data_IF_318573011846
#
_entry.id   IF_318573011846
#
_cell.length_a   1.000
_cell.length_b   1.000
_cell.length_c   1.000
_cell.angle_alpha   90.00
_cell.angle_beta   90.00
_cell.angle_gamma   90.00
#
_symmetry.space_group_name_H-M   'P 1'
#
loop_
_entity.id
_entity.type
_entity.pdbx_description
1 polymer ?
#
# COMPACT_ATOMS: atom_id res chain seq x y z
N UNK A 1 -37.90 -8.23 26.97
CA UNK A 1 -37.02 -8.66 27.97
C UNK A 1 -36.51 -9.31 26.86
N UNK A 2 -35.51 -9.32 25.92
CA UNK A 2 -33.89 -9.97 25.06
C UNK A 2 -32.79 -9.23 26.27
N UNK A 3 -32.22 -10.89 27.01
CA UNK A 3 -31.07 -10.77 27.92
C UNK A 3 -29.98 -10.93 26.75
N UNK A 4 -28.94 -9.39 26.37
CA UNK A 4 -27.98 -9.96 25.47
C UNK A 4 -27.27 -10.53 26.62
N UNK A 5 -26.62 -11.51 26.71
CA UNK A 5 -25.24 -11.93 27.49
C UNK A 5 -23.95 -11.06 26.90
N UNK A 6 -23.13 -10.52 28.09
CA UNK A 6 -22.08 -9.43 27.47
C UNK A 6 -21.14 -11.07 26.99
N UNK A 7 -20.82 -10.57 25.98
CA UNK A 7 -19.85 -11.17 25.51
C UNK A 7 -18.60 -10.37 25.53
N UNK A 8 -18.10 -10.84 26.54
CA UNK A 8 -16.78 -9.82 27.27
C UNK A 8 -15.61 -10.75 26.49
N UNK A 9 -15.32 -10.27 24.79
CA UNK A 9 -14.15 -10.34 24.01
C UNK A 9 -13.54 -8.80 24.55
N UNK A 10 -12.87 -9.45 25.13
CA UNK A 10 -11.23 -7.83 25.12
C UNK A 10 -11.47 -6.84 23.84
N UNK A 11 -12.00 -6.38 23.46
CA UNK A 11 -12.30 -5.75 22.24
C UNK A 11 -10.92 -4.41 22.30
N UNK A 12 -9.86 -4.95 22.53
CA UNK A 12 -8.31 -4.38 21.59
C UNK A 12 -9.58 -3.18 21.14
N UNK A 13 -9.05 -1.89 21.54
CA UNK A 13 -9.84 -0.77 20.47
C UNK A 13 -8.93 -0.87 19.41
N UNK A 14 -9.74 -1.16 18.07
CA UNK A 14 -9.48 -1.06 16.65
C UNK A 14 -8.52 0.31 16.37
N UNK A 15 -7.42 -0.11 15.70
CA UNK A 15 -6.74 0.82 15.47
C UNK A 15 -7.19 2.06 14.48
N UNK A 16 -7.02 3.06 14.60
CA UNK A 16 -7.45 4.00 13.33
C UNK A 16 -6.40 4.80 12.35
N UNK A 17 -7.17 4.47 10.98
CA UNK A 17 -5.97 4.77 10.17
C UNK A 17 -6.37 5.64 9.01
N UNK A 18 -5.59 6.47 8.61
CA UNK A 18 -5.68 7.46 7.37
C UNK A 18 -5.13 6.61 6.12
N UNK A 19 -5.97 6.68 5.35
CA UNK A 19 -5.44 6.64 3.82
C UNK A 19 -5.54 7.85 3.58
N UNK A 20 -3.93 8.10 2.60
CA UNK A 20 -3.20 9.55 1.65
C UNK A 20 -3.49 8.52 0.56
N UNK A 21 -4.53 8.99 -0.30
CA UNK A 21 -4.36 8.09 -1.56
C UNK A 21 -5.53 7.94 -2.53
N UNK A 22 -5.32 8.22 -3.31
CA UNK A 22 -6.47 8.87 -4.81
C UNK A 22 -7.63 8.44 -4.65
N UNK A 23 -8.96 8.73 -5.08
CA UNK A 23 -10.11 7.72 -4.95
C UNK A 23 -10.65 7.78 -6.83
N UNK A 24 -10.69 6.27 -6.63
CA UNK A 24 -11.52 6.26 -8.47
C UNK A 24 -12.95 6.25 -8.39
N UNK A 25 -13.40 7.28 -9.21
CA UNK A 25 -14.98 7.45 -9.31
C UNK A 25 -15.33 5.57 -9.93
N UNK A 26 -15.16 5.40 -10.65
CA UNK A 26 -15.20 3.56 -11.17
C UNK A 26 -14.26 2.86 -11.50
N UNK A 27 -14.32 1.63 -10.78
CA UNK A 27 -13.63 0.71 -10.21
C UNK A 27 -12.42 0.41 -8.80
N UNK A 28 -12.04 -0.20 -8.35
CA UNK A 28 -11.78 -0.89 -7.26
C UNK A 28 -10.28 -1.05 -7.68
N UNK A 29 -9.86 0.35 -7.14
CA UNK A 29 -8.26 0.82 -7.34
C UNK A 29 -8.27 1.62 -5.71
N UNK A 30 -6.69 2.17 -5.28
CA UNK A 30 -6.61 2.69 -4.63
C UNK A 30 -7.81 3.13 -2.61
N UNK A 31 -7.92 4.02 -2.62
CA UNK A 31 -9.37 4.20 -1.90
C UNK A 31 -10.18 3.17 -1.90
N UNK A 32 -10.62 2.67 -3.61
CA UNK A 32 -11.58 2.14 -3.50
C UNK A 32 -11.47 1.03 -2.89
N UNK A 33 -10.69 0.20 -3.30
CA UNK A 33 -9.84 -0.60 -2.93
C UNK A 33 -9.51 -1.20 -1.32
N UNK A 34 -9.01 -0.11 -0.58
CA UNK A 34 -8.15 -0.69 0.73
C UNK A 34 -9.46 0.03 1.11
N UNK A 35 -10.34 0.57 1.83
CA UNK A 35 -10.98 1.41 2.34
C UNK A 35 -12.46 0.12 2.47
N UNK A 36 -13.04 -0.72 1.47
CA UNK A 36 -13.60 -1.93 2.39
C UNK A 36 -12.78 -3.18 2.79
N UNK A 37 -11.94 -3.54 2.64
CA UNK A 37 -10.99 -4.16 3.30
C UNK A 37 -10.96 -3.96 4.50
N UNK A 38 -10.27 -2.71 4.70
CA UNK A 38 -9.68 -2.51 5.96
C UNK A 38 -11.29 -2.07 7.05
N UNK A 39 -12.10 -1.49 6.44
CA UNK A 39 -13.37 -1.62 7.17
C UNK A 39 -13.45 -2.80 8.01
N UNK A 40 -13.73 -3.72 7.13
CA UNK A 40 -14.10 -5.28 7.28
C UNK A 40 -13.29 -5.86 8.19
N UNK A 41 -12.30 -5.37 8.36
CA UNK A 41 -11.37 -5.97 9.41
C UNK A 41 -11.59 -5.61 10.12
N UNK A 42 -12.65 -3.89 10.62
CA UNK A 42 -13.14 -3.51 11.80
C UNK A 42 -11.69 -2.12 12.29
N UNK A 43 -11.13 -1.52 11.19
CA UNK A 43 -10.60 -0.59 11.77
C UNK A 43 -11.50 0.85 11.19
N UNK A 44 -11.29 1.87 11.93
CA UNK A 44 -12.04 3.16 11.84
C UNK A 44 -11.05 3.39 10.21
N UNK A 45 -11.45 3.81 9.24
CA UNK A 45 -10.80 4.61 8.14
C UNK A 45 -10.69 5.60 7.86
N UNK A 46 -9.88 6.97 7.61
CA UNK A 46 -10.38 8.32 7.25
C UNK A 46 -9.65 8.12 6.14
N UNK A 47 -9.89 9.54 5.44
CA UNK A 47 -9.47 9.12 3.75
C UNK A 47 -8.82 11.46 3.71
N UNK A 48 -7.79 11.40 3.22
CA UNK A 48 -7.25 12.34 2.33
C UNK A 48 -6.77 12.17 1.14
N UNK A 49 -8.11 11.76 -0.01
CA UNK A 49 -7.57 12.18 -1.30
C UNK A 49 -6.11 13.36 -1.67
N UNK A 50 -5.83 12.34 -2.71
CA UNK A 50 -4.81 13.16 -3.75
C UNK A 50 -5.17 13.21 -4.61
N UNK A 51 -5.94 12.64 -5.49
CA UNK A 51 -6.86 12.85 -6.35
C UNK A 51 -7.99 12.22 -6.61
N UNK A 52 -8.65 13.17 -7.24
CA UNK A 52 -10.05 12.63 -7.71
C UNK A 52 -9.92 12.04 -8.81
N UNK A 53 -9.81 10.80 -9.31
CA UNK A 53 -9.96 10.03 -10.87
C UNK A 53 -11.06 9.36 -11.01
N UNK A 54 -11.54 9.58 -12.37
CA UNK A 54 -12.87 9.20 -12.86
C UNK A 54 -13.11 7.64 -12.82
N UNK A 55 -12.11 6.87 -13.41
CA UNK A 55 -11.65 5.52 -13.76
C UNK A 55 -10.85 5.19 -13.21
N UNK A 56 -10.34 3.85 -13.71
CA UNK A 56 -9.14 2.74 -13.33
C UNK A 56 -8.98 3.45 -14.38
N UNK A 57 -7.21 4.07 -14.62
CA UNK A 57 -6.15 3.89 -15.85
C UNK A 57 -6.23 3.04 -17.18
N UNK A 58 -6.49 1.61 -16.71
CA UNK A 58 -6.45 0.43 -17.70
C UNK A 58 -7.87 0.55 -18.67
N UNK A 59 -8.90 1.61 -18.64
CA UNK A 59 -9.65 1.72 -19.74
C UNK A 59 -9.34 3.10 -20.62
N UNK A 60 -7.97 2.89 -20.29
CA UNK A 60 -6.96 4.48 -21.48
C UNK A 60 -7.80 5.74 -21.29
N UNK A 61 -8.94 6.24 -21.07
CA UNK A 61 -9.28 7.32 -20.97
C UNK A 61 -9.61 7.55 -19.41
N UNK A 62 -8.75 8.43 -18.78
CA UNK A 62 -9.85 9.32 -17.68
C UNK A 62 -9.44 10.94 -17.16
N UNK A 63 -9.97 11.08 -16.37
CA UNK A 63 -10.05 12.64 -16.25
C UNK A 63 -9.46 12.75 -14.84
N UNK A 64 -8.40 13.72 -14.18
CA UNK A 64 -7.81 13.54 -12.75
C UNK A 64 -7.81 14.91 -12.61
N UNK A 65 -7.88 14.72 -11.08
CA UNK A 65 -8.13 16.70 -10.33
C UNK A 65 -7.63 15.97 -9.31
N UNK A 66 -6.69 16.89 -9.47
CA UNK A 66 -5.27 17.12 -8.20
C UNK A 66 -5.97 17.67 -7.27
N UNK A 67 -5.57 17.00 -6.01
CA UNK A 67 -5.94 17.65 -4.92
C UNK A 67 -4.99 18.41 -3.73
N UNK A 68 -3.99 18.98 -3.87
CA UNK A 68 -2.88 19.43 -3.18
C UNK A 68 -3.49 20.59 -2.19
N UNK A 69 -3.85 21.82 -2.90
CA UNK A 69 -4.69 22.84 -2.61
C UNK A 69 -5.55 22.19 -1.10
N UNK A 70 -6.28 21.31 -1.38
CA UNK A 70 -7.40 20.78 -0.49
C UNK A 70 -6.44 20.31 0.54
N UNK A 71 -5.82 19.48 0.19
CA UNK A 71 -4.46 18.68 1.42
C UNK A 71 -4.02 19.94 2.40
N UNK A 72 -3.12 20.45 1.50
CA UNK A 72 -2.64 22.23 2.47
C UNK A 72 -3.84 22.94 3.24
N UNK A 73 -5.19 22.74 3.13
CA UNK A 73 -6.43 23.76 3.92
C UNK A 73 -6.45 22.38 4.71
N UNK A 74 -6.46 21.35 4.90
CA UNK A 74 -7.17 19.95 5.49
C UNK A 74 -5.70 19.68 7.12
N UNK A 75 -4.75 20.16 6.67
CA UNK A 75 -3.51 19.87 7.84
C UNK A 75 -4.18 20.67 9.33
N UNK A 76 -3.97 21.75 8.72
CA UNK A 76 -3.93 22.87 10.04
C UNK A 76 -5.19 23.06 10.81
N UNK A 77 -6.66 22.71 9.75
CA UNK A 77 -7.80 22.14 10.56
C UNK A 77 -8.06 21.12 11.32
N UNK A 78 -7.17 20.04 11.03
CA UNK A 78 -7.31 18.87 11.79
C UNK A 78 -5.97 18.53 13.01
N UNK A 79 -5.30 19.72 13.04
CA UNK A 79 -4.02 20.03 14.26
C UNK A 79 -5.25 20.60 15.06
N UNK A 80 -6.06 21.68 14.48
CA UNK A 80 -7.16 22.73 15.14
C UNK A 80 -8.19 21.58 16.20
N UNK A 81 -8.56 20.56 15.62
CA UNK A 81 -9.65 20.19 16.12
C UNK A 81 -8.74 18.96 16.93
N UNK A 82 -7.90 18.37 16.75
CA UNK A 82 -6.66 17.42 17.47
C UNK A 82 -6.98 16.29 17.15
N UNK A 83 -7.12 16.24 15.96
CA UNK A 83 -7.45 14.57 15.20
C UNK A 83 -6.00 13.94 15.00
N UNK A 84 -6.15 12.77 15.38
CA UNK A 84 -4.71 11.86 15.14
C UNK A 84 -5.06 10.59 14.91
N UNK A 85 -4.13 9.64 13.95
CA UNK A 85 -4.43 8.53 14.07
C UNK A 85 -3.67 7.50 14.54
N UNK A 86 -3.97 6.23 14.41
CA UNK A 86 -2.69 5.04 14.94
C UNK A 86 -1.87 5.18 13.90
N UNK A 87 -2.51 4.74 12.81
CA UNK A 87 -1.01 4.60 11.21
C UNK A 87 -1.74 5.72 10.28
N UNK A 88 -0.62 5.61 9.45
CA UNK A 88 -1.30 6.72 8.33
C UNK A 88 -0.48 5.54 7.19
N UNK A 89 -1.52 5.17 5.95
CA UNK A 89 -1.11 4.67 4.65
C UNK A 89 -1.12 5.42 3.61
N UNK A 90 0.04 5.56 2.37
CA UNK A 90 0.15 6.37 1.43
C UNK A 90 -0.16 5.54 0.32
N UNK A 91 -0.43 6.20 -0.56
CA UNK A 91 -0.45 5.50 -2.04
C UNK A 91 0.18 6.73 -2.86
N UNK A 92 -1.05 6.62 -4.23
CA UNK A 92 -0.85 7.21 -4.93
C UNK A 92 -0.66 8.80 -4.70
N UNK A 93 0.58 9.60 -5.23
CA UNK A 93 1.25 10.50 -4.97
C UNK A 93 0.80 11.74 -6.40
N UNK A 94 0.24 12.90 -6.58
CA UNK A 94 0.16 13.42 -7.71
C UNK A 94 1.14 14.19 -7.95
N UNK A 95 1.84 14.60 -6.90
CA UNK A 95 2.69 15.67 -7.40
C UNK A 95 4.14 16.13 -6.11
N UNK A 96 5.25 16.46 -7.05
CA UNK A 96 6.29 16.63 -6.15
C UNK A 96 5.68 17.63 -4.83
N UNK A 97 4.70 19.06 -4.80
CA UNK A 97 4.59 19.48 -4.54
C UNK A 97 3.87 18.84 -2.98
N UNK A 98 3.15 18.02 -3.33
CA UNK A 98 1.96 16.97 -2.57
C UNK A 98 2.96 15.90 -1.70
N UNK A 99 3.37 15.57 -2.33
CA UNK A 99 4.68 14.56 -1.61
C UNK A 99 5.57 15.30 -0.31
N UNK A 100 5.99 16.72 -0.50
CA UNK A 100 6.46 16.95 0.32
C UNK A 100 5.25 17.40 1.49
N UNK A 101 4.36 18.14 1.40
CA UNK A 101 3.55 18.65 2.44
C UNK A 101 2.93 16.56 2.89
N UNK A 102 2.83 16.29 2.43
CA UNK A 102 2.55 14.41 2.76
C UNK A 102 3.31 13.78 4.03
N UNK A 103 4.83 13.91 3.20
CA UNK A 103 5.76 13.39 4.17
C UNK A 103 5.98 14.28 5.09
N UNK A 104 6.16 16.08 5.13
CA UNK A 104 6.39 16.38 6.29
C UNK A 104 4.76 15.99 7.19
N UNK A 105 3.51 16.15 7.13
CA UNK A 105 3.15 15.53 8.24
C UNK A 105 3.02 14.49 8.72
N UNK A 106 3.56 13.46 7.79
CA UNK A 106 3.69 12.01 8.65
C UNK A 106 5.04 12.01 9.37
N UNK A 107 5.70 12.78 9.44
CA UNK A 107 6.73 13.16 10.15
C UNK A 107 6.77 13.68 11.51
N UNK A 108 5.60 14.82 11.34
CA UNK A 108 4.74 15.02 12.62
C UNK A 108 4.25 14.11 13.43
N UNK A 109 3.43 13.14 12.78
CA UNK A 109 2.56 12.18 13.06
C UNK A 109 3.44 10.92 13.83
N UNK A 110 4.94 10.62 13.07
CA UNK A 110 5.60 9.56 13.53
C UNK A 110 6.23 10.39 14.85
N UNK A 111 6.58 11.23 15.12
CA UNK A 111 6.88 11.82 16.29
C UNK A 111 5.95 11.67 17.51
N UNK A 112 4.84 11.82 17.00
CA UNK A 112 3.84 11.07 18.12
C UNK A 112 3.03 9.70 18.20
N UNK A 113 4.13 9.01 17.59
CA UNK A 113 3.77 7.47 17.39
C UNK A 113 2.70 6.83 16.56
N UNK A 114 2.42 7.85 15.36
CA UNK A 114 1.65 7.39 14.24
C UNK A 114 2.65 6.21 13.42
N UNK A 115 1.78 5.29 13.14
CA UNK A 115 2.82 3.97 11.95
C UNK A 115 2.42 4.62 10.74
N UNK A 116 3.54 4.92 10.23
CA UNK A 116 3.34 5.05 8.61
C UNK A 116 3.91 4.06 7.86
N UNK A 117 2.91 3.81 6.32
CA UNK A 117 2.95 2.76 5.87
C UNK A 117 2.92 3.65 4.40
N UNK A 118 4.09 3.23 3.81
CA UNK A 118 4.56 3.67 2.42
C UNK A 118 4.43 3.06 1.51
N UNK A 119 3.46 2.94 0.67
CA UNK A 119 3.25 2.34 -1.39
C UNK A 119 3.64 3.19 -2.21
N UNK A 120 4.76 3.21 -2.87
CA UNK A 120 5.60 4.25 -3.36
C UNK A 120 5.31 3.96 -4.96
N UNK A 121 3.93 3.82 -5.38
CA UNK A 121 3.24 3.85 -6.82
C UNK A 121 4.03 4.71 -7.76
N UNK A 122 4.66 3.96 -8.75
CA UNK A 122 5.06 4.42 -9.58
C UNK A 122 5.53 3.83 -10.90
N UNK A 123 5.17 2.67 -10.86
CA UNK A 123 5.53 2.02 -12.10
C UNK A 123 5.33 0.66 -12.35
N UNK A 124 5.29 -0.68 -13.17
CA UNK A 124 5.36 -1.90 -12.96
C UNK A 124 6.11 -2.42 -14.12
N UNK A 125 6.65 -3.43 -14.47
CA UNK A 125 6.87 -4.39 -15.52
C UNK A 125 8.30 -3.37 -16.07
N UNK A 126 8.83 -2.93 -15.10
CA UNK A 126 10.15 -2.15 -15.43
C UNK A 126 10.26 -1.01 -16.00
N UNK A 127 8.83 -0.72 -16.45
CA UNK A 127 8.53 0.69 -16.90
C UNK A 127 7.58 1.72 -15.40
N UNK A 128 7.80 2.76 -15.88
CA UNK A 128 7.06 4.01 -15.19
C UNK A 128 6.01 4.42 -15.81
N UNK A 129 4.97 4.55 -14.88
CA UNK A 129 3.67 4.66 -15.25
C UNK A 129 3.95 6.10 -16.03
N UNK A 130 2.87 6.33 -17.14
CA UNK A 130 2.82 7.96 -17.54
C UNK A 130 2.75 9.10 -16.77
N UNK A 131 4.39 10.11 -17.48
CA UNK A 131 3.99 11.00 -16.37
C UNK A 131 4.74 11.33 -15.09
N UNK A 132 4.68 9.79 -14.69
CA UNK A 132 6.02 9.81 -13.87
C UNK A 132 7.67 10.54 -14.52
N UNK A 133 8.29 10.90 -13.34
CA UNK A 133 9.58 11.92 -13.75
C UNK A 133 10.99 11.29 -12.88
N UNK A 134 11.82 11.54 -13.08
CA UNK A 134 12.95 11.53 -12.10
C UNK A 134 12.85 12.41 -10.60
N UNK A 135 11.69 13.58 -10.69
CA UNK A 135 11.21 14.19 -9.94
C UNK A 135 9.91 13.25 -9.00
N UNK A 136 9.26 12.92 -9.36
CA UNK A 136 8.56 11.89 -9.08
C UNK A 136 9.10 10.77 -7.47
N UNK A 137 10.53 10.37 -8.60
CA UNK A 137 10.97 9.40 -7.90
C UNK A 137 12.16 9.67 -6.83
N UNK A 138 12.33 11.25 -6.99
CA UNK A 138 12.89 11.73 -5.76
C UNK A 138 11.91 12.06 -4.28
N UNK A 139 10.93 12.45 -5.22
CA UNK A 139 9.82 12.37 -3.82
C UNK A 139 8.99 11.40 -3.42
N UNK A 140 8.81 10.17 -3.90
CA UNK A 140 8.95 9.08 -3.23
C UNK A 140 10.18 8.74 -2.08
N UNK A 141 10.86 9.13 -2.55
CA UNK A 141 12.39 8.68 -1.90
C UNK A 141 12.02 9.13 -0.48
N UNK A 142 12.03 10.70 -0.64
CA UNK A 142 11.32 11.74 0.35
C UNK A 142 9.84 11.03 1.31
N UNK A 143 9.24 10.20 0.47
CA UNK A 143 8.31 9.44 0.97
C UNK A 143 8.41 7.86 1.94
N UNK A 144 9.34 7.47 1.18
CA UNK A 144 9.90 6.58 1.87
C UNK A 144 10.77 6.71 3.43
N UNK A 145 11.15 7.72 3.25
CA UNK A 145 12.65 7.92 4.48
C UNK A 145 11.73 8.11 5.78
N UNK A 146 10.56 8.10 5.39
CA UNK A 146 9.85 8.43 7.19
C UNK A 146 9.12 7.40 7.43
N UNK A 147 9.36 6.22 6.57
CA UNK A 147 8.38 5.12 6.73
C UNK A 147 8.75 4.42 7.59
N UNK A 148 7.44 3.52 8.67
CA UNK A 148 8.11 2.44 9.34
C UNK A 148 8.07 1.26 8.36
N UNK A 149 7.21 0.88 7.75
CA UNK A 149 7.45 0.06 6.22
C UNK A 149 7.21 0.30 4.67
N UNK A 150 7.94 0.24 4.11
CA UNK A 150 7.61 0.74 2.54
C UNK A 150 7.63 -1.31 2.13
N UNK A 151 6.76 -0.70 0.63
CA UNK A 151 6.37 -2.10 0.32
C UNK A 151 6.19 -2.18 -1.91
N UNK A 152 7.23 -1.40 -1.97
CA UNK A 152 7.31 -1.11 -3.50
C UNK A 152 7.34 -2.53 -4.35
N UNK A 153 7.20 -2.43 -5.73
CA UNK A 153 7.03 -3.66 -6.28
C UNK A 153 8.84 -3.96 -6.96
N UNK A 154 9.21 -4.82 -7.44
CA UNK A 154 10.15 -4.77 -8.07
C UNK A 154 10.73 -3.88 -8.97
N UNK A 155 9.67 -3.40 -10.19
CA UNK A 155 10.42 -2.24 -10.84
C UNK A 155 10.54 -0.92 -10.37
N UNK A 156 9.69 -0.43 -8.79
CA UNK A 156 9.46 0.16 -8.00
C UNK A 156 11.18 0.61 -7.10
N UNK A 157 11.37 -0.48 -6.85
CA UNK A 157 12.49 -0.80 -5.84
C UNK A 157 13.63 -0.45 -6.64
N UNK A 158 13.55 -0.84 -7.85
CA UNK A 158 14.64 -0.40 -8.78
C UNK A 158 15.18 1.06 -9.00
N UNK A 159 13.88 1.45 -9.29
CA UNK A 159 14.13 2.69 -9.26
C UNK A 159 14.49 3.74 -8.44
N UNK A 160 13.57 3.68 -7.09
CA UNK A 160 14.75 4.07 -6.06
C UNK A 160 15.46 3.99 -5.22
N UNK A 161 16.46 2.58 -5.49
CA UNK A 161 17.66 2.26 -4.93
C UNK A 161 18.39 2.94 -6.34
N UNK A 162 18.38 3.25 -8.00
CA UNK A 162 18.78 3.21 -9.02
C UNK A 162 19.63 1.97 -9.43
N UNK A 163 18.80 0.97 -8.85
CA UNK A 163 19.25 -0.08 -9.54
C UNK A 163 18.81 -0.88 -10.88
N UNK A 164 19.17 -1.63 -11.94
CA UNK A 164 19.27 -1.94 -12.93
C UNK A 164 18.00 -3.15 -13.13
N UNK A 165 16.59 -3.23 -13.71
CA UNK A 165 15.33 -3.87 -13.66
C UNK A 165 16.05 -5.18 -14.45
N UNK A 166 15.65 -6.29 -13.88
CA UNK A 166 16.42 -7.39 -14.71
C UNK A 166 14.75 -8.29 -14.79
N UNK A 167 13.89 -8.79 -16.47
CA UNK A 167 13.00 -9.24 -16.50
C UNK A 167 13.11 -10.74 -15.84
N UNK A 168 14.65 -11.45 -15.60
CA UNK A 168 14.69 -12.68 -15.22
C UNK A 168 14.41 -12.89 -13.91
N UNK A 169 14.65 -11.74 -13.18
CA UNK A 169 14.29 -11.73 -11.55
C UNK A 169 16.17 -11.85 -11.03
N UNK A 170 16.17 -12.03 -9.87
CA UNK A 170 17.41 -11.84 -9.07
C UNK A 170 17.76 -13.11 -7.95
N UNK A 171 18.97 -13.17 -7.89
CA UNK A 171 19.15 -13.77 -6.99
C UNK A 171 18.94 -12.96 -5.29
N UNK A 172 18.74 -14.11 -4.36
CA UNK A 172 18.08 -13.72 -3.28
C UNK A 172 18.88 -12.64 -2.66
N UNK A 173 20.10 -12.91 -2.90
CA UNK A 173 21.38 -11.69 -1.89
C UNK A 173 21.26 -10.51 -3.39
N UNK A 174 21.05 -11.28 -3.87
CA UNK A 174 20.55 -9.32 -4.67
C UNK A 174 19.48 -8.35 -4.42
N UNK A 175 18.10 -9.50 -4.14
CA UNK A 175 17.41 -8.83 -3.62
C UNK A 175 17.37 -8.30 -2.27
N UNK A 176 18.07 -8.88 -1.31
CA UNK A 176 18.63 -8.28 -0.06
C UNK A 176 19.24 -6.76 -0.13
N UNK A 177 20.24 -7.02 -1.29
CA UNK A 177 21.56 -5.36 -2.14
C UNK A 177 20.10 -4.60 -2.12
N UNK A 178 18.78 -4.89 -2.63
CA UNK A 178 17.37 -3.52 -3.14
C UNK A 178 17.12 -3.69 -1.73
N UNK A 179 16.57 -4.39 -0.84
CA UNK A 179 16.14 -4.38 0.35
C UNK A 179 17.03 -3.13 1.10
N UNK A 180 18.29 -3.43 1.38
CA UNK A 180 19.20 -2.48 1.75
C UNK A 180 19.10 -1.15 1.24
N UNK A 181 19.34 -1.10 0.09
CA UNK A 181 19.36 0.21 -0.43
C UNK A 181 17.89 1.16 -0.30
N UNK A 182 16.77 0.06 -0.30
CA UNK A 182 15.64 1.03 0.64
C UNK A 182 15.56 1.41 1.64
N UNK A 183 16.29 0.66 2.65
CA UNK A 183 16.82 1.01 3.87
C UNK A 183 17.42 2.23 4.33
N UNK A 184 18.58 2.54 3.27
CA UNK A 184 19.43 3.37 3.49
C UNK A 184 18.90 4.74 3.06
N UNK A 185 17.55 4.82 2.18
CA UNK A 185 16.66 5.98 1.97
C UNK A 185 16.10 6.20 3.35
N UNK A 186 15.71 5.42 4.35
CA UNK A 186 15.53 5.75 5.80
C UNK A 186 14.23 4.93 6.49
N UNK A 187 13.48 4.10 5.30
CA UNK A 187 12.49 3.09 5.47
C UNK A 187 13.52 2.05 7.00
N UNK A 188 12.48 1.89 8.12
CA UNK A 188 12.80 1.43 9.23
C UNK A 188 12.82 -0.81 8.41
N UNK A 189 11.47 -0.80 7.84
CA UNK A 189 11.29 -2.25 7.74
C UNK A 189 11.06 -2.40 5.79
N UNK A 190 11.36 -2.80 4.89
CA UNK A 190 11.21 -2.97 3.48
C UNK A 190 10.83 -4.37 2.91
N UNK A 191 9.69 -3.94 2.62
CA UNK A 191 9.48 -5.05 1.54
C UNK A 191 9.66 -5.27 -0.04
N UNK A 192 9.53 -6.05 -1.05
CA UNK A 192 9.48 -6.04 -2.42
C UNK A 192 8.72 -6.73 -2.79
N UNK A 193 7.54 -6.39 -3.40
CA UNK A 193 6.69 -7.27 -4.31
C UNK A 193 6.74 -7.74 -5.52
N UNK A 194 6.61 -8.77 -6.18
CA UNK A 194 6.12 -8.96 -7.24
C UNK A 194 7.67 -9.21 -8.07
N UNK A 195 9.02 -9.97 -7.05
CA UNK A 195 9.82 -10.05 -7.94
C UNK A 195 10.28 -11.78 -7.99
N UNK A 196 10.95 -11.86 -9.13
CA UNK A 196 11.43 -13.38 -9.28
C UNK A 196 12.57 -13.36 -8.90
N UNK A 197 12.72 -14.30 -7.92
CA UNK A 197 13.76 -14.85 -6.88
C UNK A 197 14.32 -16.15 -7.21
N UNK A 198 15.53 -16.31 -7.54
CA UNK A 198 16.02 -17.54 -8.20
C UNK A 198 14.64 -17.81 -9.31
N UNK A 199 14.27 -17.61 -9.65
CA UNK A 199 13.24 -17.82 -10.88
C UNK A 199 11.78 -17.98 -10.08
N UNK A 200 11.50 -18.08 -8.94
CA UNK A 200 10.10 -18.35 -8.43
C UNK A 200 9.65 -16.72 -7.73
N UNK A 201 8.07 -16.64 -8.24
CA UNK A 201 7.33 -15.36 -8.00
C UNK A 201 7.84 -15.60 -6.25
N UNK A 202 7.80 -14.45 -5.67
CA UNK A 202 7.81 -14.10 -4.54
C UNK A 202 7.72 -12.44 -3.90
N UNK A 203 7.49 -12.69 -2.69
CA UNK A 203 7.60 -11.23 -1.81
C UNK A 203 9.00 -11.20 -1.09
N UNK A 204 9.75 -10.66 -1.09
CA UNK A 204 11.18 -10.62 -0.07
C UNK A 204 10.84 -9.22 0.88
N UNK A 205 11.39 -9.98 2.05
CA UNK A 205 11.35 -8.54 3.03
C UNK A 205 12.86 -8.28 4.13
N UNK A 206 12.59 -7.08 4.68
CA UNK A 206 13.29 -6.95 5.84
C UNK A 206 12.82 -6.74 6.99
N UNK A 207 12.72 -7.08 8.35
CA UNK A 207 11.55 -6.89 9.02
C UNK A 207 12.57 -6.17 10.94
N UNK A 208 13.06 -5.12 10.77
CA UNK A 208 13.28 -4.20 11.69
C UNK A 208 13.63 -4.94 13.24
N UNK A 209 12.13 -5.33 13.09
CA UNK A 209 11.86 -5.44 14.73
C UNK A 209 12.73 -6.83 15.24
N UNK A 210 12.89 -7.68 14.62
CA UNK A 210 13.49 -8.96 14.44
C UNK A 210 14.80 -8.96 13.74
N UNK A 211 15.34 -7.78 13.02
CA UNK A 211 16.72 -7.61 12.38
C UNK A 211 16.92 -9.50 11.24
N UNK A 212 15.94 -9.53 10.92
CA UNK A 212 16.01 -10.62 9.73
C UNK A 212 15.38 -10.40 8.04
N UNK A 213 15.97 -10.76 7.11
CA UNK A 213 15.58 -10.63 6.18
C UNK A 213 14.67 -12.23 5.90
N UNK A 214 13.71 -12.31 5.05
CA UNK A 214 12.53 -13.27 4.84
C UNK A 214 12.30 -13.27 3.04
N UNK A 215 11.84 -14.01 2.71
CA UNK A 215 11.16 -14.70 1.69
C UNK A 215 10.21 -15.47 1.15
N UNK A 216 8.81 -15.15 0.72
CA UNK A 216 7.71 -15.78 0.99
C UNK A 216 7.34 -15.95 -0.43
N UNK A 217 7.57 -17.46 -1.12
CA UNK A 217 7.17 -17.76 -2.52
C UNK A 217 5.93 -17.73 -3.05
N UNK A 218 4.89 -17.34 -4.09
CA UNK A 218 4.06 -17.31 -3.93
C UNK A 218 3.52 -18.29 -5.53
N UNK A 219 2.14 -18.68 -6.11
CA UNK A 219 1.79 -18.87 -6.69
C UNK A 219 1.33 -17.84 -7.76
N UNK A 220 2.02 -17.68 -9.04
CA UNK A 220 0.97 -16.55 -9.77
C UNK A 220 -0.18 -16.89 -10.62
N UNK A 221 -1.45 -16.18 -10.77
CA UNK A 221 -2.46 -16.55 -11.75
C UNK A 221 -2.20 -15.57 -13.02
N UNK A 222 -1.83 -15.97 -14.41
CA UNK A 222 -1.69 -15.47 -15.30
C UNK A 222 -2.61 -14.25 -15.72
N UNK A 223 -3.24 -13.84 -14.66
CA UNK A 223 -4.62 -13.00 -15.09
C UNK A 223 -4.29 -11.25 -14.25
N UNK A 224 -4.31 -10.20 -15.13
CA UNK A 224 -3.77 -9.04 -14.59
C UNK A 224 -5.23 -8.23 -14.03
N UNK A 225 -5.62 -7.60 -12.83
CA UNK A 225 -6.44 -6.75 -12.55
C UNK A 225 -5.76 -5.73 -11.66
N UNK A 226 -6.42 -4.47 -12.41
CA UNK A 226 -5.71 -3.27 -11.76
C UNK A 226 -6.40 -3.70 -10.11
N UNK A 227 -5.43 -2.49 -9.18
CA UNK A 227 -6.07 -3.08 -7.97
C UNK A 227 -5.13 -3.99 -6.95
N UNK A 228 -4.78 -4.99 -7.49
CA UNK A 228 -4.28 -6.04 -6.76
C UNK A 228 -3.39 -5.34 -5.92
N UNK A 229 -2.21 -4.77 -6.18
CA UNK A 229 -1.28 -4.16 -5.18
C UNK A 229 -1.88 -3.35 -3.83
N UNK A 230 -3.20 -2.04 -4.15
CA UNK A 230 -3.99 -1.78 -3.00
C UNK A 230 -4.86 -2.74 -1.88
N UNK A 231 -4.91 -3.95 -2.87
CA UNK A 231 -5.87 -5.26 -2.22
C UNK A 231 -5.03 -5.95 -0.84
N UNK A 232 -3.85 -5.85 -1.43
CA UNK A 232 -2.38 -6.26 -1.08
C UNK A 232 -1.89 -5.49 0.57
N UNK A 233 -1.59 -4.14 0.43
CA UNK A 233 -1.59 -3.09 1.28
C UNK A 233 -2.90 -3.05 1.72
N UNK A 234 -3.90 -3.28 1.98
CA UNK A 234 -5.05 -3.37 2.97
C UNK A 234 -4.99 -4.21 3.92
N UNK A 235 -4.79 -5.16 3.01
CA UNK A 235 -4.50 -7.01 3.91
C UNK A 235 -4.17 -7.00 4.97
N UNK A 236 -2.33 -6.72 4.47
CA UNK A 236 -1.22 -6.54 4.94
C UNK A 236 -1.19 -5.56 5.87
N UNK A 237 -1.90 -4.54 5.85
CA UNK A 237 -1.75 -3.38 7.33
C UNK A 237 -3.00 -3.58 8.23
N UNK A 238 -3.86 -4.03 7.83
CA UNK A 238 -5.09 -4.42 8.57
C UNK A 238 -4.89 -5.46 9.46
N UNK A 239 -3.42 -6.82 9.23
CA UNK A 239 -3.23 -7.51 9.85
C UNK A 239 -2.07 -6.79 11.06
N UNK A 240 -1.56 -6.00 10.23
CA UNK A 240 -0.18 -5.33 11.25
C UNK A 240 -0.91 -4.62 12.51
N UNK A 241 -2.13 -3.73 12.01
CA UNK A 241 -3.02 -3.19 13.01
C UNK A 241 -3.20 -3.76 14.06
N UNK A 242 -3.46 -5.16 14.05
CA UNK A 242 -4.24 -6.02 14.74
C UNK A 242 -3.10 -6.82 15.28
N UNK A 243 -2.19 -6.55 15.90
CA UNK A 243 -0.67 -6.61 16.29
C UNK A 243 -0.33 -7.63 15.60
N UNK A 244 -0.69 -8.30 14.28
CA UNK A 244 -0.20 -9.62 13.93
C UNK A 244 1.40 -9.10 13.56
N UNK A 245 2.38 -10.02 13.62
CA UNK A 245 3.87 -9.99 13.51
C UNK A 245 4.07 -9.88 11.42
N UNK A 246 5.18 -8.99 10.86
CA UNK A 246 5.13 -8.72 9.44
C UNK A 246 4.83 -9.93 8.47
N UNK A 247 5.86 -11.58 8.56
CA UNK A 247 5.98 -12.04 7.64
C UNK A 247 4.42 -12.94 8.33
N UNK A 248 3.87 -13.14 8.72
CA UNK A 248 2.83 -13.60 9.11
C UNK A 248 1.00 -13.32 8.54
N UNK A 249 1.33 -11.37 8.52
CA UNK A 249 0.65 -10.50 7.85
C UNK A 249 1.00 -10.50 6.36
N UNK A 250 2.06 -10.67 6.05
CA UNK A 250 3.16 -10.32 4.94
C UNK A 250 1.78 -12.16 3.78
N UNK A 251 2.15 -13.46 4.23
CA UNK A 251 1.44 -14.38 3.98
C UNK A 251 0.15 -14.54 3.67
N UNK A 252 -1.24 -13.71 4.61
CA UNK A 252 -2.12 -13.45 4.47
C UNK A 252 -2.35 -12.52 3.93
N UNK A 253 -2.11 -11.68 3.47
CA UNK A 253 -1.76 -10.36 1.74
C UNK A 253 -1.73 -11.14 0.67
N UNK A 254 -0.63 -12.17 0.45
CA UNK A 254 -0.45 -13.04 -0.15
C UNK A 254 -1.80 -14.09 -0.86
N UNK A 255 -2.05 -14.72 0.48
CA UNK A 255 -3.03 -15.80 0.25
C UNK A 255 -4.45 -14.93 -0.29
N UNK A 256 -5.12 -13.67 -0.01
CA UNK A 256 -6.25 -13.13 0.28
C UNK A 256 -6.11 -12.56 -1.48
N UNK A 257 -5.03 -11.91 -1.68
CA UNK A 257 -4.79 -11.80 -3.38
C UNK A 257 -4.89 -12.29 -4.09
N UNK A 258 -4.69 -13.71 -3.74
CA UNK A 258 -4.47 -14.99 -4.83
C UNK A 258 -5.93 -15.68 -4.72
N UNK A 259 -6.90 -15.85 -3.55
CA UNK A 259 -7.63 -16.16 -4.09
C UNK A 259 -9.07 -15.57 -4.59
N UNK A 260 -8.55 -14.12 -3.86
CA UNK A 260 -9.39 -12.93 -5.02
C UNK A 260 -9.26 -13.06 -6.43
N UNK A 261 -7.75 -13.09 -7.04
CA UNK A 261 -7.63 -13.30 -8.54
C UNK A 261 -8.90 -14.38 -9.00
N UNK A 262 -8.25 -16.15 -8.24
CA UNK A 262 -8.80 -17.01 -8.38
C UNK A 262 -10.09 -16.84 -8.74
N UNK A 263 -10.94 -16.37 -7.73
CA UNK A 263 -12.30 -16.46 -8.31
C UNK A 263 -13.21 -15.23 -8.96
N UNK A 264 -11.94 -14.32 -9.36
CA UNK A 264 -12.24 -13.09 -10.35
C UNK A 264 -12.00 -13.86 -11.80
N UNK A 265 -10.59 -14.64 -12.01
CA UNK A 265 -9.86 -14.64 -12.90
C UNK A 265 -11.00 -14.58 -14.57
N UNK A 266 -12.57 -15.26 -14.17
CA UNK A 266 -12.85 -15.43 -15.62
C UNK A 266 -13.88 -14.10 -15.96
N UNK A 267 -13.86 -13.20 -15.84
CA UNK A 267 -14.60 -11.82 -15.10
C UNK A 267 -13.99 -11.20 -16.47
N UNK A 268 -15.21 -10.63 -17.44
CA UNK A 268 -15.06 -10.44 -18.78
C UNK A 268 -14.23 -8.69 -18.49
N UNK A 269 -15.02 -8.07 -17.59
CA UNK A 269 -14.36 -6.71 -17.16
C UNK A 269 -13.36 -6.52 -16.45
N UNK A 270 -12.15 -6.96 -16.59
CA UNK A 270 -11.07 -7.12 -15.22
C UNK A 270 -10.56 -5.21 -15.56
N UNK A 271 -10.63 -4.08 -16.03
CA UNK A 271 -10.22 -3.10 -16.01
C UNK A 271 -10.90 -2.52 -14.81
N UNK A 272 -12.21 -2.86 -14.76
CA UNK A 272 -12.70 -2.18 -12.77
C UNK A 272 -11.83 -2.76 -11.96
N UNK A 273 -11.22 -3.61 -12.06
CA UNK A 273 -10.74 -4.27 -10.85
C UNK A 273 -11.88 -5.39 -10.29
N UNK A 274 -11.53 -6.08 -9.06
CA UNK A 274 -11.97 -7.59 -8.35
C UNK A 274 -13.25 -6.71 -7.54
N UNK A 275 -14.67 -6.83 -8.01
CA UNK A 275 -15.72 -6.84 -6.88
C UNK A 275 -15.73 -6.91 -5.81
N UNK A 276 -14.91 -6.38 -4.47
CA UNK A 276 -14.54 -6.94 -3.18
C UNK A 276 -15.70 -7.06 -2.36
N UNK A 277 -16.95 -6.28 -2.59
CA UNK A 277 -18.34 -6.19 -2.08
C UNK A 277 -18.53 -7.86 -1.96
N UNK A 278 -18.43 -8.63 -2.67
CA UNK A 278 -18.80 -9.76 -2.85
C UNK A 278 -17.76 -11.12 -2.64
N UNK A 279 -16.85 -10.55 -2.00
CA UNK A 279 -15.43 -11.46 -1.94
C UNK A 279 -15.03 -11.17 -0.28
N UNK A 280 -15.13 -9.79 0.46
CA UNK A 280 -14.92 -9.58 1.47
C UNK A 280 -14.91 -10.79 2.72
N UNK A 281 -15.61 -11.64 2.49
CA UNK A 281 -15.58 -13.07 3.67
C UNK A 281 -14.77 -13.79 3.26
N UNK A 282 -13.50 -13.94 2.05
CA UNK A 282 -12.66 -14.81 1.88
C UNK A 282 -11.32 -14.27 2.68
N UNK A 283 -11.38 -13.10 3.08
CA UNK A 283 -10.22 -12.51 3.76
C UNK A 283 -10.09 -12.81 5.40
#
# INVERSE_FOLDING_TARGET
HYLCSPIKKDIMSKKHILLVNDIAGYGKVATAAMLPILSYLGHPVYNLPTALVSNTLDYGKFNILETTDYIKGVFPVWKELGFSFDAIATGFIASERQAKLVADYCREQAERGTTIFVDPIMGDEGKLYNGVTAATINSMREMISVADLTFPNYTEACYLTSSKYDEKGVSFDEAKRLLDGLRLIGTKSAMITSILVDGTPSVVGYNHATDKYFTLPYTEIPVHFPGTGDIFSAILIGHLLDGEELIPSTQKAIDGVYKLIDLNKDNKDKNRGIPLEKYLGVL
#
